data_IF_580376732866
#
_entry.id   IF_580376732866
#
_cell.length_a   1.000
_cell.length_b   1.000
_cell.length_c   1.000
_cell.angle_alpha   90.00
_cell.angle_beta   90.00
_cell.angle_gamma   90.00
#
_symmetry.space_group_name_H-M   'P 1'
#
loop_
_entity.id
_entity.type
_entity.pdbx_description
1 polymer ?
#
# COMPACT_ATOMS: atom_id res chain seq x y z
N UNK A 1 -34.88 -42.84 13.74
CA UNK A 1 -33.55 -42.59 13.09
C UNK A 1 -33.52 -41.10 12.57
N UNK A 2 -33.62 -40.10 13.16
CA UNK A 2 -34.06 -38.75 13.14
C UNK A 2 -32.33 -38.08 13.86
N UNK A 3 -31.79 -38.19 14.71
CA UNK A 3 -30.40 -37.87 14.75
C UNK A 3 -29.70 -38.19 14.16
N UNK A 4 -29.45 -38.66 13.52
CA UNK A 4 -28.50 -38.92 12.43
C UNK A 4 -28.99 -38.08 11.21
N UNK A 5 -29.68 -37.56 10.79
CA UNK A 5 -29.65 -37.16 9.96
C UNK A 5 -29.73 -35.88 10.16
N UNK A 6 -29.95 -34.97 10.97
CA UNK A 6 -29.46 -33.61 12.04
C UNK A 6 -27.93 -33.58 11.76
N UNK A 7 -27.19 -34.50 12.44
CA UNK A 7 -25.67 -34.74 12.28
C UNK A 7 -24.99 -34.61 11.08
N UNK A 8 -25.83 -35.33 10.39
CA UNK A 8 -25.36 -35.14 8.50
C UNK A 8 -25.30 -33.91 8.38
N UNK A 9 -26.31 -33.15 8.35
CA UNK A 9 -26.78 -31.76 7.47
C UNK A 9 -25.82 -30.98 8.19
N UNK A 10 -25.22 -31.19 10.09
CA UNK A 10 -24.57 -29.63 10.34
C UNK A 10 -23.07 -30.49 10.11
N UNK A 11 -22.85 -31.46 10.08
CA UNK A 11 -21.34 -32.23 9.14
C UNK A 11 -21.03 -31.63 7.93
N UNK A 12 -22.10 -31.49 6.89
CA UNK A 12 -21.90 -31.35 5.74
C UNK A 12 -21.51 -29.70 5.66
N UNK A 13 -22.35 -28.87 6.67
CA UNK A 13 -22.43 -27.36 7.05
C UNK A 13 -20.64 -27.19 7.10
N UNK A 14 -19.86 -27.83 8.16
CA UNK A 14 -18.99 -27.65 8.74
C UNK A 14 -18.11 -28.05 7.50
N UNK A 15 -18.11 -28.94 6.65
CA UNK A 15 -17.36 -29.39 5.84
C UNK A 15 -16.92 -28.08 4.56
N UNK A 16 -18.15 -26.79 4.54
CA UNK A 16 -17.95 -26.53 3.52
C UNK A 16 -17.36 -24.90 3.88
N UNK A 17 -16.91 -25.18 5.33
CA UNK A 17 -16.23 -24.16 5.80
C UNK A 17 -14.43 -24.68 6.08
N UNK A 18 -14.38 -25.61 5.73
CA UNK A 18 -12.69 -26.16 5.58
C UNK A 18 -11.85 -25.73 4.61
N UNK A 19 -12.29 -25.50 3.51
CA UNK A 19 -11.57 -25.01 2.10
C UNK A 19 -11.70 -23.65 2.41
N UNK A 20 -12.27 -22.88 3.16
CA UNK A 20 -12.80 -21.20 3.46
C UNK A 20 -11.40 -21.29 4.88
N UNK A 21 -11.13 -21.78 5.20
CA UNK A 21 -10.56 -22.48 6.77
C UNK A 21 -8.60 -21.73 6.33
N UNK A 22 -8.47 -20.92 6.21
CA UNK A 22 -6.87 -19.92 5.65
C UNK A 22 -6.89 -18.62 4.88
N UNK A 23 -7.90 -18.40 4.28
CA UNK A 23 -8.12 -16.79 3.49
C UNK A 23 -8.08 -15.70 4.26
N UNK A 24 -7.77 -15.71 5.20
CA UNK A 24 -7.33 -14.40 6.06
C UNK A 24 -6.51 -13.68 5.44
N UNK A 25 -7.35 -12.48 4.84
CA UNK A 25 -6.12 -11.56 4.71
C UNK A 25 -4.90 -11.40 5.06
N UNK A 26 -3.60 -11.32 4.74
CA UNK A 26 -2.34 -11.13 5.03
C UNK A 26 -2.59 -9.83 5.29
N UNK A 27 -2.55 -9.28 6.33
CA UNK A 27 -2.70 -7.78 6.88
C UNK A 27 -0.90 -7.44 7.20
N UNK A 28 -0.45 -7.59 5.90
CA UNK A 28 0.49 -7.42 5.38
C UNK A 28 0.95 -6.80 4.01
N UNK A 29 -0.51 -5.91 3.86
CA UNK A 29 -0.10 -4.56 2.90
C UNK A 29 0.97 -4.22 3.73
N UNK A 30 2.67 -4.64 3.51
CA UNK A 30 3.66 -3.90 3.47
C UNK A 30 2.82 -2.04 2.92
N UNK A 31 2.87 -1.40 3.76
CA UNK A 31 2.62 -0.33 3.03
C UNK A 31 3.48 0.49 2.36
N UNK A 32 3.67 0.36 1.34
CA UNK A 32 4.55 1.16 0.18
C UNK A 32 4.48 2.22 0.69
N UNK A 33 5.53 3.07 1.37
CA UNK A 33 5.84 4.08 2.50
C UNK A 33 5.44 4.88 1.06
N UNK A 34 4.45 5.32 0.52
CA UNK A 34 4.45 5.99 -0.91
C UNK A 34 3.78 7.29 -0.25
N UNK A 35 5.65 8.23 0.13
CA UNK A 35 5.76 9.57 0.31
C UNK A 35 4.51 10.83 -0.20
N UNK A 36 3.87 11.36 1.17
CA UNK A 36 2.80 12.14 0.94
C UNK A 36 2.46 12.61 -0.24
N UNK A 37 3.73 12.99 -0.80
CA UNK A 37 4.27 13.79 -2.30
C UNK A 37 4.82 12.29 -3.13
N UNK A 38 4.13 12.51 -4.26
CA UNK A 38 4.18 11.31 -5.45
C UNK A 38 5.68 12.00 -5.74
N UNK A 39 6.33 10.74 -6.56
CA UNK A 39 7.49 10.73 -6.91
C UNK A 39 7.77 12.03 -8.01
N UNK A 40 7.20 12.35 -8.46
CA UNK A 40 7.13 13.26 -9.25
C UNK A 40 6.95 14.52 -9.46
N UNK A 41 6.60 14.70 -8.00
CA UNK A 41 6.38 16.12 -7.62
C UNK A 41 7.60 16.63 -6.86
N UNK A 42 8.39 15.15 -6.25
CA UNK A 42 9.82 15.51 -5.61
C UNK A 42 10.69 15.56 -6.65
N UNK A 43 10.72 14.87 -7.72
CA UNK A 43 11.33 15.54 -8.41
C UNK A 43 11.40 16.76 -9.46
N UNK A 44 10.22 17.23 -9.96
CA UNK A 44 10.06 18.88 -9.82
C UNK A 44 10.47 19.63 -8.83
N UNK A 45 10.26 19.07 -7.44
CA UNK A 45 10.16 20.13 -6.22
C UNK A 45 12.18 20.60 -6.20
N UNK A 46 13.03 19.24 -5.85
CA UNK A 46 14.20 19.08 -6.47
C UNK A 46 15.09 20.29 -7.23
N UNK A 47 14.20 19.55 -8.64
CA UNK A 47 14.86 20.53 -9.85
C UNK A 47 14.59 21.60 -9.87
N UNK A 48 13.78 22.25 -9.77
CA UNK A 48 13.57 24.02 -9.25
C UNK A 48 13.87 24.50 -7.91
N UNK A 49 14.31 23.83 -7.15
CA UNK A 49 14.42 24.78 -5.87
C UNK A 49 16.60 24.92 -6.25
N UNK A 50 17.19 23.59 -6.25
CA UNK A 50 18.48 23.27 -7.33
C UNK A 50 18.95 24.09 -8.23
N UNK A 51 17.99 24.21 -9.27
CA UNK A 51 18.33 25.25 -10.64
C UNK A 51 18.19 26.82 -10.09
N UNK A 52 17.09 27.12 -8.94
CA UNK A 52 17.24 28.70 -8.83
C UNK A 52 18.30 29.14 -7.94
N UNK A 53 18.51 28.33 -7.10
CA UNK A 53 19.15 28.79 -6.13
C UNK A 53 20.88 28.68 -6.78
N UNK A 54 21.20 27.93 -7.89
CA UNK A 54 22.54 28.36 -8.89
C UNK A 54 22.34 29.40 -9.66
N UNK A 55 21.10 29.82 -10.35
CA UNK A 55 21.09 30.60 -11.05
C UNK A 55 21.08 31.91 -9.99
N UNK A 56 20.51 32.11 -8.86
CA UNK A 56 20.59 33.08 -8.19
C UNK A 56 21.90 33.52 -7.46
N UNK A 57 23.16 32.68 -7.09
CA UNK A 57 24.26 32.44 -7.00
C UNK A 57 25.10 32.87 -8.45
N UNK A 58 24.41 32.44 -9.23
CA UNK A 58 25.67 33.12 -10.85
C UNK A 58 25.24 34.80 -10.72
N UNK A 59 23.99 34.91 -10.69
CA UNK A 59 23.62 36.34 -10.79
C UNK A 59 24.37 37.15 -9.43
N UNK A 60 23.79 36.25 -8.47
CA UNK A 60 24.83 37.33 -7.36
C UNK A 60 26.40 37.76 -7.55
N UNK A 61 26.97 36.80 -8.37
CA UNK A 61 27.98 37.11 -8.43
C UNK A 61 28.27 38.01 -9.30
N UNK A 62 27.43 38.16 -10.96
CA UNK A 62 27.87 38.80 -12.16
C UNK A 62 27.70 39.83 -11.53
N UNK A 63 26.49 40.32 -10.72
CA UNK A 63 25.44 41.72 -10.77
C UNK A 63 26.09 42.44 -8.77
N UNK A 64 26.83 41.60 -8.44
CA UNK A 64 27.05 42.14 -7.27
C UNK A 64 28.54 42.66 -7.05
#
# INVERSE_FOLDING_TARGET
MANSQRMRIANEKASKNVPLRGNVPKTSKVQDEKYAVGPWLLVLFIFVVCVSSVFQLIQCIRFG
#
